data_IF_490545178816
#
_entry.id   IF_490545178816
#
_cell.length_a   1.000
_cell.length_b   1.000
_cell.length_c   1.000
_cell.angle_alpha   90.00
_cell.angle_beta   90.00
_cell.angle_gamma   90.00
#
_symmetry.space_group_name_H-M   'P 1'
#
loop_
_entity.id
_entity.type
_entity.pdbx_description
1 polymer ?
#
# COMPACT_ATOMS: atom_id res chain seq x y z
N UNK A 1 74.71 -7.12 -32.37
CA UNK A 1 74.32 -7.52 -31.17
C UNK A 1 72.96 -6.92 -31.23
N UNK A 2 71.82 -7.96 -31.26
CA UNK A 2 70.18 -7.28 -31.20
C UNK A 2 69.33 -8.64 -30.70
N UNK A 3 69.25 -9.00 -29.65
CA UNK A 3 67.98 -10.56 -29.41
C UNK A 3 67.19 -9.83 -29.57
N UNK A 4 66.26 -10.14 -30.65
CA UNK A 4 64.92 -10.67 -30.50
C UNK A 4 64.39 -11.36 -29.83
N UNK A 5 63.72 -11.25 -28.83
CA UNK A 5 62.72 -12.23 -27.99
C UNK A 5 61.63 -12.33 -28.78
N UNK A 6 60.88 -13.55 -29.59
CA UNK A 6 59.59 -13.56 -29.13
C UNK A 6 58.31 -14.07 -28.78
N UNK A 7 57.31 -13.18 -27.96
CA UNK A 7 56.57 -13.68 -26.72
C UNK A 7 55.99 -14.82 -27.30
N UNK A 8 55.44 -15.32 -26.47
CA UNK A 8 54.34 -16.73 -26.80
C UNK A 8 53.20 -16.50 -26.88
N UNK A 9 52.78 -16.84 -28.30
CA UNK A 9 51.28 -16.74 -28.35
C UNK A 9 50.35 -17.26 -27.61
N UNK A 10 49.86 -17.08 -25.96
CA UNK A 10 49.29 -17.96 -25.55
C UNK A 10 48.54 -16.77 -24.38
N UNK A 11 48.63 -15.28 -24.93
CA UNK A 11 47.44 -14.65 -23.71
C UNK A 11 46.43 -13.82 -25.00
N UNK A 12 45.94 -14.27 -25.62
CA UNK A 12 44.91 -13.52 -27.00
C UNK A 12 43.59 -14.77 -26.96
N UNK A 13 42.64 -14.51 -26.15
CA UNK A 13 41.76 -15.60 -25.47
C UNK A 13 41.31 -15.12 -24.09
N UNK A 14 40.80 -13.97 -24.08
CA UNK A 14 40.66 -13.39 -22.45
C UNK A 14 39.47 -12.11 -22.93
N UNK A 15 38.82 -12.16 -24.28
CA UNK A 15 37.80 -11.01 -24.25
C UNK A 15 36.81 -11.34 -25.57
N UNK A 16 36.02 -12.75 -25.26
CA UNK A 16 34.95 -12.30 -25.79
C UNK A 16 34.06 -13.52 -24.93
N UNK A 17 32.57 -13.22 -24.70
CA UNK A 17 30.96 -13.98 -24.38
C UNK A 17 30.90 -13.87 -22.78
N UNK A 18 31.05 -12.98 -22.15
CA UNK A 18 29.63 -12.79 -20.63
C UNK A 18 28.82 -11.64 -20.97
N UNK A 19 27.81 -11.50 -21.36
CA UNK A 19 26.88 -10.74 -20.41
C UNK A 19 25.24 -11.47 -21.21
N UNK A 20 25.20 -12.12 -21.01
CA UNK A 20 24.22 -13.35 -21.42
C UNK A 20 23.42 -14.08 -19.43
N UNK A 21 24.32 -14.23 -19.15
CA UNK A 21 23.56 -15.56 -17.40
C UNK A 21 23.38 -14.49 -16.84
N UNK A 22 23.46 -13.38 -16.64
CA UNK A 22 22.59 -12.45 -16.05
C UNK A 22 20.77 -12.14 -16.15
N UNK A 23 20.72 -12.24 -17.18
CA UNK A 23 19.47 -12.16 -17.94
C UNK A 23 18.32 -13.74 -17.68
N UNK A 24 19.00 -14.57 -17.70
CA UNK A 24 18.15 -15.73 -17.88
C UNK A 24 17.58 -15.99 -16.21
N UNK A 25 18.52 -15.52 -15.53
CA UNK A 25 18.06 -15.67 -13.64
C UNK A 25 16.98 -14.85 -13.32
N UNK A 26 16.50 -13.68 -13.58
CA UNK A 26 15.24 -12.73 -13.65
C UNK A 26 14.30 -13.28 -14.25
N UNK A 27 14.38 -14.12 -15.00
CA UNK A 27 13.27 -14.95 -16.14
C UNK A 27 12.49 -16.66 -15.15
N UNK A 28 13.59 -16.60 -14.03
CA UNK A 28 13.46 -17.92 -14.41
C UNK A 28 12.91 -18.12 -12.45
N UNK A 29 12.54 -17.17 -11.72
CA UNK A 29 11.73 -16.85 -10.56
C UNK A 29 10.43 -16.63 -11.06
N UNK A 30 9.76 -16.42 -12.10
CA UNK A 30 8.62 -16.19 -12.56
C UNK A 30 7.58 -17.10 -13.22
N UNK A 31 8.38 -18.28 -13.27
CA UNK A 31 7.74 -19.59 -14.13
C UNK A 31 7.38 -20.40 -12.73
N UNK A 32 7.39 -20.68 -11.59
CA UNK A 32 7.44 -21.05 -10.86
C UNK A 32 5.71 -21.05 -9.70
N UNK A 33 5.15 -19.66 -9.89
CA UNK A 33 4.06 -19.34 -9.64
C UNK A 33 2.55 -19.67 -10.16
N UNK A 34 2.62 -20.59 -10.81
CA UNK A 34 1.56 -21.17 -11.66
C UNK A 34 1.40 -22.93 -11.24
N UNK A 35 0.43 -22.71 -9.92
CA UNK A 35 -0.51 -23.77 -10.17
C UNK A 35 -0.79 -24.57 -8.11
N UNK A 36 -1.76 -23.10 -7.25
CA UNK A 36 -2.25 -23.89 -6.44
C UNK A 36 -3.91 -24.14 -6.77
N UNK A 37 -4.82 -25.32 -6.54
CA UNK A 37 -5.87 -25.25 -7.03
C UNK A 37 -6.68 -24.92 -5.73
N UNK A 38 -7.34 -23.85 -5.50
CA UNK A 38 -7.99 -23.40 -4.76
C UNK A 38 -9.71 -24.18 -4.95
N UNK A 39 -9.76 -25.07 -4.33
CA UNK A 39 -11.67 -25.73 -4.27
C UNK A 39 -12.37 -24.33 -3.10
N UNK A 40 -12.78 -23.18 -3.98
CA UNK A 40 -13.70 -22.40 -2.93
C UNK A 40 -14.33 -21.78 -3.94
N UNK A 41 -16.04 -21.41 -3.60
CA UNK A 41 -16.60 -20.74 -4.01
C UNK A 41 -16.23 -19.60 -4.69
N UNK A 42 -16.49 -19.68 -6.19
CA UNK A 42 -16.13 -18.47 -7.49
C UNK A 42 -16.57 -16.89 -7.27
N UNK A 43 -15.69 -16.14 -5.94
CA UNK A 43 -16.48 -14.62 -6.19
C UNK A 43 -16.87 -14.42 -6.93
N UNK A 44 -17.70 -14.21 -7.50
CA UNK A 44 -18.21 -13.41 -8.83
C UNK A 44 -17.77 -12.05 -8.46
N UNK A 45 -16.41 -11.38 -8.83
CA UNK A 45 -16.49 -10.14 -8.99
C UNK A 45 -17.25 -9.67 -10.32
N UNK A 46 -18.41 -9.16 -9.85
CA UNK A 46 -18.62 -8.02 -11.47
C UNK A 46 -17.72 -7.79 -12.57
N UNK A 47 -17.78 -8.19 -13.48
CA UNK A 47 -16.75 -7.48 -14.93
C UNK A 47 -16.49 -5.18 -14.70
N UNK A 48 -16.07 -4.78 -14.06
CA UNK A 48 -15.94 -3.61 -13.31
C UNK A 48 -15.85 -2.09 -15.02
N UNK A 49 -14.98 -2.85 -15.32
CA UNK A 49 -14.51 -1.88 -16.27
C UNK A 49 -15.39 -1.52 -17.09
N UNK A 50 -16.45 -1.95 -17.68
CA UNK A 50 -17.01 -1.52 -18.99
C UNK A 50 -18.30 -0.28 -18.22
N UNK A 51 -18.83 -0.61 -16.96
CA UNK A 51 -20.02 -0.14 -16.01
C UNK A 51 -19.43 1.08 -15.67
N UNK A 52 -17.81 1.09 -15.02
CA UNK A 52 -17.43 2.40 -14.63
C UNK A 52 -17.41 3.86 -16.01
N UNK A 53 -17.35 3.28 -16.84
CA UNK A 53 -17.19 4.73 -17.91
C UNK A 53 -18.08 5.50 -18.32
N UNK A 54 -19.75 4.48 -17.72
CA UNK A 54 -20.73 5.44 -18.33
C UNK A 54 -21.63 5.67 -17.14
N UNK A 55 -21.63 5.44 -16.09
CA UNK A 55 -22.20 5.60 -14.76
C UNK A 55 -21.88 7.11 -14.20
N UNK A 56 -22.85 8.35 -14.61
CA UNK A 56 -22.83 9.47 -13.98
C UNK A 56 -23.79 9.55 -12.34
N UNK A 57 -23.19 9.91 -11.37
CA UNK A 57 -23.17 9.58 -10.40
C UNK A 57 -23.96 10.61 -9.67
N UNK A 58 -25.21 10.76 -8.79
CA UNK A 58 -26.17 11.91 -8.36
C UNK A 58 -26.47 10.92 -7.38
N UNK A 59 -26.11 10.99 -6.10
CA UNK A 59 -26.67 10.90 -4.72
C UNK A 59 -26.02 10.76 -3.43
N UNK A 60 -24.72 11.38 -3.08
CA UNK A 60 -23.82 11.31 -2.18
C UNK A 60 -24.51 11.88 -1.14
N UNK A 61 -25.77 12.61 -0.94
CA UNK A 61 -26.69 13.48 0.37
C UNK A 61 -27.41 12.24 1.27
N UNK A 62 -27.77 11.21 0.56
CA UNK A 62 -28.46 10.07 0.84
C UNK A 62 -28.05 9.31 1.62
N UNK A 63 -27.11 8.76 1.25
CA UNK A 63 -26.08 7.96 2.06
C UNK A 63 -25.54 8.08 3.02
N UNK A 64 -25.04 9.14 3.55
CA UNK A 64 -24.30 10.03 4.70
C UNK A 64 -25.11 9.74 5.72
N UNK A 65 -26.34 9.90 5.75
CA UNK A 65 -27.13 10.14 6.86
C UNK A 65 -27.38 8.55 7.55
N UNK A 66 -27.29 8.15 6.73
CA UNK A 66 -27.27 6.38 7.41
C UNK A 66 -26.81 5.50 8.22
N UNK A 67 -25.56 6.11 7.88
CA UNK A 67 -24.28 5.72 8.61
C UNK A 67 -24.05 6.01 9.68
N UNK A 68 -24.09 7.88 9.66
CA UNK A 68 -23.77 8.38 10.85
C UNK A 68 -24.86 7.61 12.24
N UNK A 69 -26.04 7.51 11.96
CA UNK A 69 -26.88 7.39 13.00
C UNK A 69 -26.73 6.34 13.82
N UNK A 70 -26.06 5.24 13.11
CA UNK A 70 -25.93 3.89 13.60
C UNK A 70 -24.98 3.22 14.42
N UNK A 71 -23.69 3.93 14.87
CA UNK A 71 -22.25 3.82 15.07
C UNK A 71 -21.35 4.80 16.08
N UNK A 72 -22.15 5.63 16.29
CA UNK A 72 -21.30 7.05 16.95
C UNK A 72 -20.14 6.62 18.38
N UNK A 73 -20.10 5.24 18.36
CA UNK A 73 -18.74 5.38 19.81
C UNK A 73 -17.38 5.12 18.93
N UNK A 74 -16.22 6.07 18.71
CA UNK A 74 -15.53 5.93 18.94
C UNK A 74 -14.82 4.74 19.75
N UNK A 75 -14.15 3.54 19.67
CA UNK A 75 -13.68 2.56 20.53
C UNK A 75 -11.87 3.25 20.84
N UNK A 76 -11.39 3.74 21.55
CA UNK A 76 -10.14 3.77 22.29
C UNK A 76 -9.15 2.65 21.15
N UNK A 77 -7.73 3.36 20.75
CA UNK A 77 -7.31 1.75 20.17
C UNK A 77 -6.81 0.66 20.93
N UNK A 78 -7.76 -0.02 20.26
CA UNK A 78 -7.56 -1.18 20.89
C UNK A 78 -6.77 -2.41 20.15
N UNK A 79 -5.81 -2.64 21.19
CA UNK A 79 -4.62 -3.43 20.27
C UNK A 79 -5.26 -5.22 20.81
N UNK A 80 -5.54 -5.51 19.66
CA UNK A 80 -6.00 -7.09 19.44
C UNK A 80 -4.84 -7.83 19.47
N UNK A 81 -4.97 -8.60 20.01
CA UNK A 81 -3.40 -9.51 20.42
C UNK A 81 -3.65 -10.59 19.46
N UNK A 82 -2.92 -10.46 18.53
CA UNK A 82 -2.76 -11.99 17.34
C UNK A 82 -2.49 -13.23 18.02
N UNK A 83 -3.27 -14.14 17.40
CA UNK A 83 -3.37 -15.34 17.33
C UNK A 83 -1.57 -15.62 16.45
N UNK A 84 -0.75 -16.82 17.22
CA UNK A 84 -0.09 -17.54 16.77
C UNK A 84 0.53 -17.28 15.52
N UNK A 85 1.41 -16.70 14.32
CA UNK A 85 1.16 -17.24 13.13
C UNK A 85 2.99 -18.30 13.37
N UNK A 86 3.07 -19.11 12.20
CA UNK A 86 3.84 -19.68 11.67
C UNK A 86 4.91 -19.41 10.90
N UNK A 87 5.06 -18.14 10.04
CA UNK A 87 6.09 -17.01 9.65
C UNK A 87 6.51 -16.79 10.68
N UNK A 88 7.89 -16.48 10.47
CA UNK A 88 8.90 -15.96 11.11
C UNK A 88 8.59 -14.43 10.96
N UNK A 89 8.36 -13.51 10.13
CA UNK A 89 8.21 -12.36 9.94
C UNK A 89 6.68 -11.63 10.38
N UNK A 90 7.17 -10.86 10.80
CA UNK A 90 6.05 -10.01 12.01
C UNK A 90 5.49 -8.75 11.28
N UNK A 91 4.20 -8.59 11.24
CA UNK A 91 3.79 -7.78 10.91
C UNK A 91 3.07 -6.57 11.41
N UNK A 92 2.75 -5.52 10.91
CA UNK A 92 1.89 -4.50 11.78
C UNK A 92 1.15 -3.39 10.69
N UNK A 93 -0.43 -3.44 10.92
CA UNK A 93 -1.02 -2.58 9.97
C UNK A 93 -1.06 -1.46 10.56
N UNK A 94 -0.83 -0.15 9.60
CA UNK A 94 -1.14 1.35 10.16
C UNK A 94 -1.71 2.06 9.43
N UNK A 95 -2.46 2.53 10.05
CA UNK A 95 -3.78 3.74 9.29
C UNK A 95 -3.95 5.14 9.67
N UNK A 96 -4.31 6.05 9.02
CA UNK A 96 -4.87 6.79 10.53
C UNK A 96 -6.04 7.81 9.29
N UNK A 97 -6.68 8.48 10.10
CA UNK A 97 -7.53 9.31 9.06
C UNK A 97 -8.09 10.73 10.38
N UNK A 98 -8.59 11.36 9.70
CA UNK A 98 -9.24 12.92 10.27
C UNK A 98 -10.18 13.72 9.49
N UNK A 99 -10.96 13.92 10.30
CA UNK A 99 -11.98 14.60 10.03
C UNK A 99 -11.65 15.96 9.81
N UNK A 100 -10.82 16.57 8.94
CA UNK A 100 -11.15 17.94 9.26
C UNK A 100 -12.22 18.31 8.23
N UNK A 101 -12.92 19.30 8.82
CA UNK A 101 -14.05 19.79 8.59
C UNK A 101 -13.98 20.38 7.48
N UNK A 102 -14.90 21.29 6.60
CA UNK A 102 -14.79 21.77 4.90
C UNK A 102 -13.46 22.79 4.95
N UNK A 103 -12.53 22.50 4.89
CA UNK A 103 -11.67 23.00 4.43
C UNK A 103 -11.05 23.89 2.90
N UNK A 104 -11.03 25.05 2.64
CA UNK A 104 -10.91 25.27 1.07
C UNK A 104 -9.53 24.92 0.56
N UNK A 105 -8.96 24.62 1.50
CA UNK A 105 -7.30 24.06 0.58
C UNK A 105 -6.97 22.78 1.20
N UNK A 106 -7.84 21.91 2.30
CA UNK A 106 -7.20 20.90 1.95
C UNK A 106 -8.02 19.77 1.43
N UNK A 107 -6.86 19.01 0.52
CA UNK A 107 -7.33 18.18 -0.46
C UNK A 107 -7.52 16.88 0.56
N UNK A 108 -7.18 16.62 1.44
CA UNK A 108 -7.53 16.05 2.92
C UNK A 108 -8.79 15.50 2.72
N UNK A 109 -9.90 14.49 2.43
CA UNK A 109 -10.82 14.28 1.71
C UNK A 109 -12.03 15.26 2.97
N UNK A 110 -12.67 16.58 2.94
CA UNK A 110 -13.62 16.79 3.56
C UNK A 110 -14.92 15.67 3.53
N UNK A 111 -15.00 15.19 4.70
CA UNK A 111 -16.33 14.41 5.13
C UNK A 111 -15.77 12.53 4.47
N UNK A 112 -14.89 12.52 4.90
CA UNK A 112 -14.21 11.26 4.61
C UNK A 112 -15.03 9.78 5.86
N UNK A 113 -15.54 10.61 6.73
CA UNK A 113 -15.98 9.54 8.33
C UNK A 113 -17.31 8.84 7.21
N UNK A 114 -17.79 9.43 6.68
CA UNK A 114 -19.01 8.37 6.15
C UNK A 114 -18.26 6.96 5.15
N UNK A 115 -17.25 7.35 4.84
CA UNK A 115 -16.34 6.10 3.64
C UNK A 115 -15.66 5.45 4.77
N UNK A 116 -14.35 6.30 5.71
CA UNK A 116 -13.44 5.48 6.36
C UNK A 116 -14.01 4.26 6.90
N UNK A 117 -14.87 4.12 7.45
CA UNK A 117 -15.70 3.16 8.09
C UNK A 117 -15.60 2.05 7.51
N UNK A 118 -16.14 1.88 6.20
CA UNK A 118 -16.08 0.53 5.32
C UNK A 118 -14.00 0.39 5.44
N UNK A 119 -13.69 1.25 5.28
CA UNK A 119 -11.78 0.46 4.72
C UNK A 119 -11.40 0.38 6.20
N UNK A 120 -12.01 1.14 7.53
CA UNK A 120 -11.57 0.53 8.70
C UNK A 120 -11.96 -0.70 8.94
N UNK A 121 -13.18 -1.07 8.88
CA UNK A 121 -13.92 -2.36 9.10
C UNK A 121 -13.73 -3.59 8.38
N UNK A 122 -13.13 -2.82 7.00
CA UNK A 122 -12.39 -4.25 5.98
C UNK A 122 -10.78 -4.67 6.66
N UNK A 123 -10.24 -3.66 6.84
CA UNK A 123 -9.11 -3.69 7.55
C UNK A 123 -8.80 -4.22 8.88
N UNK A 124 -9.89 -3.70 10.04
CA UNK A 124 -9.92 -4.74 11.35
C UNK A 124 -10.66 -6.18 10.82
N UNK A 125 -11.80 -6.39 9.94
CA UNK A 125 -11.45 -7.85 9.72
C UNK A 125 -10.43 -8.62 9.11
N UNK A 126 -9.95 -7.89 8.22
CA UNK A 126 -8.48 -8.58 7.33
C UNK A 126 -7.30 -8.71 8.47
N UNK A 127 -7.31 -8.18 9.39
CA UNK A 127 -5.80 -7.70 10.27
C UNK A 127 -6.67 -8.92 11.36
N UNK A 128 -7.70 -8.97 11.73
CA UNK A 128 -8.00 -10.38 12.83
C UNK A 128 -8.15 -11.41 11.88
N UNK A 129 -8.76 -11.80 10.86
CA UNK A 129 -8.14 -12.98 10.58
C UNK A 129 -7.00 -13.32 10.38
N UNK A 130 -5.91 -12.76 10.10
CA UNK A 130 -4.73 -12.67 9.93
C UNK A 130 -3.49 -12.80 10.93
N UNK A 131 -4.51 -12.42 12.33
CA UNK A 131 -3.26 -12.30 13.32
C UNK A 131 -1.77 -11.13 13.23
N UNK A 132 -2.91 -9.84 12.50
CA UNK A 132 -1.96 -8.41 12.48
C UNK A 132 -2.35 -7.83 13.33
N UNK A 133 -1.24 -7.27 14.18
CA UNK A 133 -1.71 -5.70 15.24
C UNK A 133 -2.16 -4.91 13.83
N UNK A 134 -3.57 -4.33 14.43
CA UNK A 134 -3.81 -3.48 13.59
C UNK A 134 -4.11 -1.63 14.27
N UNK A 135 -3.48 -0.49 14.49
CA UNK A 135 -3.00 0.52 14.67
C UNK A 135 -3.56 1.34 13.71
N UNK A 136 -5.20 1.97 14.45
CA UNK A 136 -5.76 3.12 13.84
C UNK A 136 -5.23 4.31 14.78
N UNK A 137 -5.02 5.17 13.40
CA UNK A 137 -5.11 6.66 14.30
C UNK A 137 -6.41 7.91 13.78
N UNK A 138 -7.06 8.29 14.59
CA UNK A 138 -7.85 9.24 14.34
C UNK A 138 -7.02 10.76 14.87
N UNK A 139 -6.74 11.63 13.85
CA UNK A 139 -6.08 12.75 14.32
C UNK A 139 -6.43 13.87 14.46
N UNK A 140 -7.74 13.96 15.26
CA UNK A 140 -8.51 15.34 16.10
C UNK A 140 -7.31 16.31 16.77
N UNK A 141 -6.46 14.87 17.78
CA UNK A 141 -5.53 15.41 18.65
C UNK A 141 -4.37 15.96 18.14
N UNK A 142 -3.72 15.49 17.04
CA UNK A 142 -2.52 15.62 16.26
C UNK A 142 -2.37 16.71 15.69
N UNK A 143 -3.54 17.38 15.08
CA UNK A 143 -3.92 18.56 14.62
C UNK A 143 -3.63 19.94 15.17
N UNK A 144 -3.79 19.52 16.86
CA UNK A 144 -3.64 20.32 17.82
C UNK A 144 -2.16 21.12 18.52
N UNK A 145 -1.19 20.37 18.02
CA UNK A 145 -0.32 21.16 18.80
C UNK A 145 0.97 21.66 17.66
N UNK A 146 0.17 23.19 17.79
CA UNK A 146 0.71 24.14 17.38
C UNK A 146 2.75 23.35 15.82
N UNK A 147 1.98 23.23 14.94
CA UNK A 147 2.72 23.44 13.91
C UNK A 147 2.14 22.45 12.84
N UNK A 148 1.38 22.66 11.90
CA UNK A 148 1.00 21.72 11.37
C UNK A 148 1.66 21.08 10.29
N UNK A 149 2.07 20.06 11.01
CA UNK A 149 2.01 18.67 10.12
C UNK A 149 1.19 18.61 9.21
N UNK A 150 0.88 18.91 8.01
CA UNK A 150 -0.22 18.31 7.10
C UNK A 150 -0.64 16.55 7.41
N UNK A 151 -1.92 16.51 7.43
CA UNK A 151 -1.91 15.06 7.73
C UNK A 151 -1.51 14.44 6.96
N UNK A 152 -1.07 14.53 5.81
CA UNK A 152 -0.05 14.10 4.67
C UNK A 152 1.30 13.30 5.35
N UNK A 153 1.86 14.19 6.28
CA UNK A 153 3.04 14.05 6.75
C UNK A 153 2.91 13.07 8.13
N UNK A 154 1.98 13.02 8.29
CA UNK A 154 2.09 12.21 9.95
C UNK A 154 1.79 10.82 9.15
N UNK A 155 1.81 10.43 8.60
CA UNK A 155 2.17 8.95 8.30
C UNK A 155 3.12 8.11 8.24
N UNK A 156 4.54 9.56 7.97
CA UNK A 156 5.84 9.25 8.25
C UNK A 156 6.42 8.86 9.59
N UNK A 157 5.97 9.58 10.99
CA UNK A 157 5.69 9.81 11.79
C UNK A 157 5.57 8.73 12.41
N UNK A 158 4.07 8.20 12.47
CA UNK A 158 3.52 6.94 12.56
C UNK A 158 4.44 5.35 12.22
N UNK A 159 4.75 5.38 11.19
CA UNK A 159 5.78 4.40 10.90
C UNK A 159 6.98 4.67 11.67
N UNK A 160 7.92 5.32 11.98
CA UNK A 160 8.82 5.53 12.71
C UNK A 160 8.70 5.16 14.10
N UNK A 161 7.51 5.65 14.78
CA UNK A 161 7.01 5.05 16.23
C UNK A 161 6.98 3.89 16.33
N UNK A 162 6.07 3.34 15.31
CA UNK A 162 6.08 1.36 15.40
C UNK A 162 7.53 1.28 15.12
N UNK A 163 7.86 1.65 14.05
CA UNK A 163 9.24 0.74 14.15
C UNK A 163 10.17 0.43 15.30
N UNK A 164 9.50 1.12 16.25
CA UNK A 164 10.25 1.56 17.38
C UNK A 164 9.52 1.30 18.73
N UNK A 165 9.03 0.23 18.38
CA UNK A 165 7.99 -0.48 19.64
C UNK A 165 8.49 -1.88 19.72
N UNK A 166 8.25 -2.46 21.42
CA UNK A 166 8.60 -3.62 21.70
C UNK A 166 7.87 -5.26 22.06
N UNK A 167 7.70 -5.91 21.19
CA UNK A 167 9.02 -6.35 20.18
C UNK A 167 8.99 -5.99 18.97
N UNK A 168 9.77 -5.56 18.18
CA UNK A 168 9.95 -5.20 16.66
C UNK A 168 8.94 -5.58 15.68
N UNK A 169 8.66 -5.05 15.12
CA UNK A 169 7.64 -5.54 13.73
C UNK A 169 8.84 -6.17 12.39
N UNK A 170 9.06 -6.81 12.32
CA UNK A 170 9.49 -6.83 10.63
C UNK A 170 8.96 -6.21 9.21
N UNK A 171 7.88 -6.29 8.98
CA UNK A 171 7.38 -5.37 8.52
C UNK A 171 6.67 -4.37 8.91
N UNK A 172 6.17 -3.23 8.41
CA UNK A 172 4.68 -2.38 8.61
C UNK A 172 4.12 -2.11 7.71
N UNK A 173 2.76 -2.27 7.26
CA UNK A 173 2.38 -1.86 5.99
C UNK A 173 1.52 -0.39 6.12
N UNK A 174 1.77 0.91 5.95
CA UNK A 174 0.86 1.79 5.94
C UNK A 174 0.02 1.60 4.62
N UNK A 175 -1.48 1.47 5.19
CA UNK A 175 -2.56 1.98 4.46
C UNK A 175 -3.27 3.40 4.41
N UNK A 176 -3.98 3.76 3.72
CA UNK A 176 -4.74 4.62 3.65
C UNK A 176 -6.06 4.44 3.99
N UNK A 177 -7.33 5.23 4.79
CA UNK A 177 -8.53 4.80 5.46
C UNK A 177 -9.72 4.23 4.08
N UNK A 178 -9.02 4.73 2.72
CA UNK A 178 -10.01 4.64 1.52
C UNK A 178 -9.71 3.23 0.76
N UNK A 179 -8.89 2.65 1.61
CA UNK A 179 -8.62 1.12 1.12
C UNK A 179 -8.94 0.30 1.37
N UNK A 180 -9.54 -0.66 0.25
CA UNK A 180 -10.08 -2.04 0.81
C UNK A 180 -9.33 -3.14 0.39
N UNK A 181 -9.34 -4.01 1.16
CA UNK A 181 -8.69 -5.13 1.07
C UNK A 181 -9.79 -6.16 0.11
N UNK A 182 -9.64 -6.67 -1.29
CA UNK A 182 -10.26 -7.25 -1.67
C UNK A 182 -10.46 -8.99 -1.91
N UNK A 183 -9.19 -9.54 -1.52
CA UNK A 183 -8.64 -10.71 -1.38
C UNK A 183 -7.88 -11.23 -0.03
N UNK A 184 -8.89 -11.37 0.99
CA UNK A 184 -8.70 -11.08 2.34
C UNK A 184 -8.03 -12.17 2.93
N UNK A 185 -8.47 -13.35 2.10
CA UNK A 185 -7.55 -15.09 2.21
C UNK A 185 -6.18 -15.02 2.13
N UNK A 186 -5.31 -14.00 1.25
CA UNK A 186 -4.01 -13.54 1.41
C UNK A 186 -3.09 -12.88 2.36
N UNK A 187 -2.55 -13.66 2.74
CA UNK A 187 -1.60 -13.20 3.94
C UNK A 187 -0.30 -11.99 3.48
N UNK A 188 -0.20 -10.91 4.61
CA UNK A 188 0.46 -9.72 4.27
C UNK A 188 1.87 -10.46 3.53
N UNK A 189 2.32 -11.86 4.03
CA UNK A 189 3.64 -12.46 4.04
C UNK A 189 3.80 -13.05 2.69
N UNK A 190 2.54 -13.42 1.96
CA UNK A 190 2.99 -13.71 0.76
C UNK A 190 3.52 -12.43 -0.32
N UNK A 191 3.81 -11.45 -0.09
CA UNK A 191 4.02 -9.84 -0.99
C UNK A 191 5.48 -9.83 -0.71
N UNK A 192 5.72 -9.76 0.67
CA UNK A 192 7.26 -9.72 0.89
C UNK A 192 8.80 -11.03 1.45
N UNK A 193 7.42 -12.25 1.73
CA UNK A 193 8.88 -13.10 1.64
C UNK A 193 9.30 -13.39 0.31
N UNK A 194 10.40 -13.36 0.09
CA UNK A 194 10.88 -13.73 -1.09
C UNK A 194 11.67 -12.53 -1.43
N UNK A 195 11.54 -10.99 -1.22
CA UNK A 195 11.60 -9.93 -1.50
C UNK A 195 13.33 -10.00 -0.81
N UNK A 196 13.96 -9.78 -1.88
CA UNK A 196 15.66 -9.34 -1.56
C UNK A 196 15.75 -8.39 -0.22
N UNK A 197 17.13 -8.79 0.58
CA UNK A 197 17.58 -8.40 1.64
C UNK A 197 17.74 -7.23 1.50
N UNK A 198 18.28 -6.17 0.48
CA UNK A 198 18.14 -5.05 0.05
C UNK A 198 17.36 -4.21 -0.30
N UNK A 199 16.40 -4.65 -0.10
CA UNK A 199 14.84 -3.38 -0.20
C UNK A 199 14.22 -3.79 1.18
N UNK A 200 13.99 -2.17 1.49
CA UNK A 200 13.54 -1.58 2.89
C UNK A 200 12.32 -0.80 2.76
N UNK A 201 11.94 -0.69 1.68
CA UNK A 201 10.57 -0.40 1.29
C UNK A 201 9.92 -0.93 0.07
N UNK A 202 8.67 -1.05 0.34
CA UNK A 202 7.86 -1.47 -0.52
C UNK A 202 6.88 -0.83 -1.70
N UNK A 203 7.27 -0.26 -2.31
CA UNK A 203 6.35 0.88 -3.19
C UNK A 203 5.03 -0.07 -4.34
N UNK A 204 4.08 0.69 -4.57
CA UNK A 204 3.44 0.39 -5.88
C UNK A 204 3.31 1.41 -6.85
N UNK A 205 2.86 1.00 -7.85
CA UNK A 205 2.62 1.90 -9.42
C UNK A 205 1.07 1.93 -9.48
N UNK A 206 0.43 2.54 -9.01
CA UNK A 206 -0.89 2.78 -9.51
C UNK A 206 -1.14 2.56 -11.14
N UNK A 207 -2.22 1.18 -11.48
CA UNK A 207 -2.64 1.71 -12.74
C UNK A 207 -1.66 1.24 -13.76
N UNK A 208 -0.19 1.20 -13.51
CA UNK A 208 0.81 1.11 -14.52
C UNK A 208 1.92 -0.47 -14.62
N UNK A 209 2.27 -0.74 -15.72
CA UNK A 209 2.89 -2.01 -15.68
C UNK A 209 4.44 -1.66 -14.82
N UNK A 210 5.03 -2.24 -13.77
CA UNK A 210 6.30 -2.85 -13.47
C UNK A 210 7.13 -2.31 -14.05
N UNK A 211 7.82 -1.40 -14.20
CA UNK A 211 8.74 -0.48 -14.60
C UNK A 211 9.66 0.16 -14.15
N UNK A 212 10.55 0.55 -13.60
CA UNK A 212 11.46 1.98 -13.62
C UNK A 212 10.76 3.41 -14.85
N UNK A 213 10.77 2.89 -15.68
CA UNK A 213 10.01 3.81 -16.76
C UNK A 213 9.09 4.64 -16.40
N UNK A 214 8.06 3.96 -15.89
CA UNK A 214 6.63 4.08 -15.38
C UNK A 214 6.57 4.81 -14.22
N UNK A 215 7.61 4.64 -13.27
CA UNK A 215 7.86 5.01 -12.04
C UNK A 215 8.29 6.37 -11.81
N UNK A 216 8.97 6.93 -13.29
CA UNK A 216 9.34 8.31 -13.90
C UNK A 216 7.96 8.93 -14.34
N UNK A 217 7.34 8.43 -14.81
CA UNK A 217 5.67 9.04 -15.58
C UNK A 217 4.52 9.22 -14.54
N UNK A 218 4.35 7.91 -13.63
CA UNK A 218 3.32 7.79 -12.78
C UNK A 218 3.60 7.89 -11.07
N UNK A 219 4.74 7.98 -11.41
CA UNK A 219 5.30 7.87 -9.61
C UNK A 219 4.34 6.49 -8.75
N UNK A 220 5.16 6.28 -7.75
CA UNK A 220 4.54 5.23 -6.85
C UNK A 220 3.57 6.03 -5.85
N UNK A 221 2.93 5.38 -5.81
CA UNK A 221 1.72 6.33 -4.22
C UNK A 221 1.99 5.65 -3.29
N UNK A 222 1.74 6.57 -2.20
CA UNK A 222 2.00 6.43 -0.98
C UNK A 222 0.59 6.17 0.03
N UNK A 223 -0.24 5.92 -0.44
CA UNK A 223 -1.42 5.30 0.03
C UNK A 223 -1.54 3.68 0.45
N UNK A 224 -0.52 3.00 -0.04
CA UNK A 224 -0.26 1.89 -0.10
C UNK A 224 1.00 1.57 0.00
N UNK A 225 2.14 1.21 1.15
CA UNK A 225 3.09 0.33 0.79
C UNK A 225 3.66 0.01 2.26
N UNK A 226 4.50 -0.83 1.91
CA UNK A 226 5.48 -1.62 3.27
C UNK A 226 6.83 -1.15 3.48
N UNK A 227 6.75 -1.03 5.14
CA UNK A 227 8.76 -0.61 5.30
C UNK A 227 9.13 -1.73 6.28
N UNK A 228 10.32 -2.26 5.98
CA UNK A 228 11.17 -3.04 6.99
C UNK A 228 11.53 -1.87 8.20
N UNK A 229 11.39 -2.67 9.12
CA UNK A 229 11.97 -2.37 10.40
C UNK A 229 13.74 -2.38 9.95
N UNK A 230 14.51 -1.75 9.11
CA UNK A 230 15.58 -1.64 9.33
C UNK A 230 15.49 0.23 9.47
N UNK A 231 17.42 0.34 9.70
CA UNK A 231 17.91 0.95 9.48
C UNK A 231 18.09 1.91 8.22
N UNK A 232 18.40 1.32 6.92
CA UNK A 232 17.69 2.13 6.15
C UNK A 232 16.12 2.53 5.87
N UNK A 233 16.00 1.63 6.09
CA UNK A 233 13.80 2.27 5.89
C UNK A 233 14.20 3.94 6.89
N UNK A 234 14.40 3.40 7.59
CA UNK A 234 14.50 5.26 8.77
C UNK A 234 15.29 6.03 7.77
N UNK A 235 16.17 6.02 7.26
CA UNK A 235 17.08 7.06 6.44
C UNK A 235 16.02 7.29 4.84
N UNK A 236 15.61 6.06 4.83
CA UNK A 236 14.12 6.72 3.63
C UNK A 236 13.37 7.35 3.97
N UNK A 237 12.28 7.34 4.73
CA UNK A 237 11.68 8.06 6.26
C UNK A 237 11.94 9.50 5.96
N UNK A 238 13.00 9.30 6.75
CA UNK A 238 13.58 10.95 7.26
C UNK A 238 14.16 11.27 5.81
N UNK A 239 15.29 10.79 4.63
CA UNK A 239 14.65 11.73 3.53
C UNK A 239 13.66 12.25 2.98
N UNK A 240 12.72 11.47 2.98
CA UNK A 240 11.56 11.65 2.44
C UNK A 240 10.95 12.91 3.07
N UNK A 241 10.64 12.83 4.61
CA UNK A 241 10.37 14.18 5.14
C UNK A 241 11.39 14.83 5.15
N UNK A 242 12.50 15.03 4.92
CA UNK A 242 13.22 16.17 4.70
C UNK A 242 12.83 17.18 3.60
N UNK A 243 12.05 16.67 2.87
CA UNK A 243 11.51 17.30 1.31
C UNK A 243 10.55 18.09 1.74
N UNK A 244 10.15 18.17 3.12
CA UNK A 244 8.76 18.47 3.44
C UNK A 244 8.30 20.19 3.32
N UNK A 245 9.51 20.90 3.57
CA UNK A 245 10.04 22.44 3.39
C UNK A 245 9.62 22.90 1.66
N UNK A 246 10.04 22.06 0.82
CA UNK A 246 9.29 22.06 -0.75
C UNK A 246 8.38 21.54 -0.65
N UNK A 247 7.68 21.15 -0.48
CA UNK A 247 6.31 20.07 -1.33
C UNK A 247 5.08 20.77 -0.23
N UNK A 248 5.05 21.16 1.25
CA UNK A 248 4.27 21.31 1.72
C UNK A 248 2.93 22.27 0.96
N UNK A 249 3.04 23.01 0.45
CA UNK A 249 2.13 24.21 -0.50
C UNK A 249 1.43 22.91 -1.85
N UNK A 250 2.41 21.62 -2.12
CA UNK A 250 1.70 20.58 -3.23
C UNK A 250 -0.12 20.44 -2.95
N UNK A 251 -0.49 20.16 -4.15
CA UNK A 251 -1.97 19.52 -3.76
C UNK A 251 -1.69 18.15 -2.64
N UNK A 252 -0.75 17.48 -2.75
CA UNK A 252 -0.58 15.86 -1.98
C UNK A 252 0.85 15.91 -1.74
N UNK A 253 1.19 16.82 -0.84
CA UNK A 253 2.66 17.14 -0.25
C UNK A 253 3.58 15.97 -0.30
N UNK A 254 3.15 14.75 0.47
CA UNK A 254 4.03 13.53 0.97
C UNK A 254 4.05 13.04 -0.21
N UNK A 255 3.46 12.75 -1.14
CA UNK A 255 3.06 11.89 -2.27
C UNK A 255 3.83 12.50 -3.35
N UNK A 256 3.95 14.10 -3.64
CA UNK A 256 5.23 14.79 -4.66
C UNK A 256 7.00 14.07 -4.09
N UNK A 257 6.36 14.41 -2.84
CA UNK A 257 8.08 14.58 -1.94
C UNK A 257 8.69 12.71 -1.82
N UNK A 258 7.54 11.85 -2.06
CA UNK A 258 7.89 10.66 -2.76
C UNK A 258 8.74 10.27 -4.05
N UNK A 259 7.82 11.15 -5.05
CA UNK A 259 7.67 11.29 -6.30
C UNK A 259 9.51 11.89 -6.78
N UNK A 260 9.74 13.20 -6.00
CA UNK A 260 11.10 13.61 -6.35
C UNK A 260 11.88 12.78 -5.39
N UNK A 261 11.84 11.91 -4.47
CA UNK A 261 12.84 11.19 -3.62
C UNK A 261 13.22 9.70 -4.56
N UNK A 262 12.11 9.52 -5.30
CA UNK A 262 12.27 8.20 -6.45
C UNK A 262 13.11 8.03 -7.58
N UNK A 263 12.58 9.77 -8.08
CA UNK A 263 13.06 10.53 -8.93
C UNK A 263 14.83 10.57 -9.20
N UNK A 264 15.38 10.61 -7.61
CA UNK A 264 16.66 9.88 -7.57
C UNK A 264 17.00 8.96 -7.59
N UNK A 265 17.60 8.70 -8.28
CA UNK A 265 18.05 6.84 -8.57
C UNK A 265 19.04 6.47 -7.08
N UNK A 266 19.57 6.76 -5.94
CA UNK A 266 20.64 7.04 -5.31
C UNK A 266 19.50 5.46 -4.23
N UNK A 267 17.95 6.08 -4.06
CA UNK A 267 17.33 4.85 -3.62
C UNK A 267 16.26 3.60 -4.45
N UNK A 268 16.76 3.46 -5.14
CA UNK A 268 16.38 2.13 -6.29
C UNK A 268 17.29 1.17 -5.79
N UNK A 269 17.82 0.60 -5.47
CA UNK A 269 18.68 -0.29 -5.12
C UNK A 269 18.08 -0.90 -2.83
N UNK A 270 17.15 -0.12 -3.03
CA UNK A 270 16.48 -0.26 -1.48
C UNK A 270 15.25 -0.09 -1.48
N UNK A 271 14.38 -0.06 -2.94
CA UNK A 271 13.32 0.27 -2.99
C UNK A 271 12.62 -1.17 -4.04
N UNK A 272 11.76 -1.93 -3.31
CA UNK A 272 10.79 -2.70 -4.17
C UNK A 272 9.44 -2.14 -5.24
N UNK A 273 9.09 -2.66 -5.86
CA UNK A 273 8.27 -1.51 -6.92
C UNK A 273 7.32 -3.38 -7.34
N UNK A 274 6.28 -2.68 -6.68
CA UNK A 274 4.78 -4.36 -7.45
C UNK A 274 4.20 -3.58 -8.54
N UNK A 275 3.98 -4.36 -9.41
CA UNK A 275 3.15 -3.90 -10.44
C UNK A 275 1.60 -3.11 -9.79
N UNK A 276 0.87 -2.75 -10.59
CA UNK A 276 -0.59 -2.39 -9.83
C UNK A 276 -1.30 -3.44 -9.68
N UNK A 277 -1.82 -4.65 -10.64
CA UNK A 277 -2.62 -5.25 -10.52
C UNK A 277 -2.33 -6.58 -9.55
N UNK A 278 -1.49 -6.39 -8.65
CA UNK A 278 -1.03 -8.02 -7.79
C UNK A 278 -1.07 -6.80 -6.90
N UNK A 279 -0.65 -6.08 -5.74
CA UNK A 279 -0.80 -5.73 -4.60
C UNK A 279 -1.56 -4.46 -4.45
N UNK A 280 -1.81 -3.42 -4.83
CA UNK A 280 -2.95 -2.23 -4.94
C UNK A 280 -2.82 -1.39 -6.28
N UNK A 281 -4.10 -1.23 -6.35
CA UNK A 281 -4.42 -0.21 -7.77
C UNK A 281 -5.77 0.81 -7.01
N UNK A 282 -6.10 1.27 -8.14
CA UNK A 282 -7.09 2.31 -8.04
C UNK A 282 -8.79 1.32 -8.45
N UNK A 283 -9.86 1.41 -8.43
CA UNK A 283 -11.11 1.04 -8.28
C UNK A 283 -11.41 0.99 -9.97
N UNK A 284 -10.64 1.81 -11.16
CA UNK A 284 -10.70 1.66 -12.29
C UNK A 284 -9.83 0.95 -13.05
N UNK A 285 -8.88 0.27 -12.27
CA UNK A 285 -7.68 -0.73 -13.00
C UNK A 285 -7.99 -1.97 -11.94
N UNK A 286 -8.82 -2.28 -11.42
CA UNK A 286 -8.98 -3.53 -10.22
C UNK A 286 -9.60 -4.63 -11.30
N UNK A 287 -9.04 -5.84 -10.90
CA UNK A 287 -9.54 -6.64 -11.54
C UNK A 287 -10.20 -8.33 -10.23
N UNK A 288 -10.38 -9.50 -10.50
CA UNK A 288 -10.35 -10.36 -9.98
C UNK A 288 -9.05 -10.64 -8.92
N UNK A 289 -8.14 -10.50 -9.48
CA UNK A 289 -7.28 -10.79 -8.56
C UNK A 289 -6.21 -9.56 -7.76
N UNK A 290 -6.76 -8.74 -8.34
CA UNK A 290 -6.21 -7.23 -7.04
C UNK A 290 -6.61 -7.53 -6.03
N UNK A 291 -5.24 -7.17 -4.61
CA UNK A 291 -5.88 -7.78 -3.88
C UNK A 291 -5.95 -5.95 -2.93
N UNK A 292 -5.80 -5.20 -3.05
CA UNK A 292 -6.03 -4.20 -2.07
C UNK A 292 -6.82 -3.03 -3.62
N UNK A 293 -8.16 -2.28 -3.22
CA UNK A 293 -8.54 -1.23 -4.12
C UNK A 293 -8.55 0.59 -3.53
N UNK A 294 -8.04 1.37 -4.30
CA UNK A 294 -8.02 2.63 -3.51
C UNK A 294 -8.95 3.55 -4.23
N UNK A 295 -9.80 3.76 -3.39
CA UNK A 295 -10.96 4.73 -3.71
C UNK A 295 -10.23 6.43 -3.37
N UNK A 296 -9.10 7.00 -4.08
CA UNK A 296 -9.27 8.55 -3.92
C UNK A 296 -10.28 9.81 -4.12
N UNK A 297 -10.81 10.61 -3.38
CA UNK A 297 -11.64 11.70 -3.93
C UNK A 297 -12.92 10.95 -3.62
N UNK A 298 -13.40 11.90 -3.41
CA UNK A 298 -14.91 11.96 -3.03
C UNK A 298 -16.06 11.13 -4.25
N UNK A 299 -15.63 11.30 -5.13
CA UNK A 299 -16.43 10.53 -6.30
C UNK A 299 -16.09 9.00 -6.43
N UNK A 300 -14.78 8.57 -5.81
CA UNK A 300 -14.42 7.28 -5.78
C UNK A 300 -15.09 6.49 -4.51
N UNK A 301 -15.26 7.72 -3.39
CA UNK A 301 -15.77 6.92 -2.21
C UNK A 301 -17.51 6.17 -2.31
N UNK A 302 -17.96 7.27 -2.80
CA UNK A 302 -19.60 6.57 -3.41
C UNK A 302 -19.36 4.87 -3.86
N UNK A 303 -18.38 4.89 -4.79
CA UNK A 303 -18.19 3.57 -5.48
C UNK A 303 -17.15 2.41 -3.98
N UNK A 304 -16.96 2.73 -3.23
CA UNK A 304 -16.78 2.07 -2.20
C UNK A 304 -17.79 1.59 -1.04
N UNK A 305 -18.77 2.20 -0.93
CA UNK A 305 -19.79 2.04 -0.20
C UNK A 305 -20.45 0.86 -1.35
N UNK A 306 -20.70 0.82 -2.38
CA UNK A 306 -21.46 -0.23 -2.90
C UNK A 306 -20.41 -0.97 -3.00
N UNK A 307 -19.17 -1.04 -3.34
CA UNK A 307 -18.16 -2.64 -3.41
C UNK A 307 -18.12 -2.82 -2.01
N UNK A 308 -18.37 -2.27 -1.10
CA UNK A 308 -18.86 -2.67 0.52
C UNK A 308 -19.74 -3.47 0.41
N UNK A 309 -21.01 -2.99 -0.28
CA UNK A 309 -22.50 -3.45 0.15
C UNK A 309 -22.24 -5.03 -0.81
N UNK A 310 -21.87 -4.92 -2.18
CA UNK A 310 -21.62 -6.32 -3.42
C UNK A 310 -20.52 -7.11 -2.19
N UNK A 311 -19.90 -7.07 -1.67
CA UNK A 311 -18.84 -7.84 -1.20
C UNK A 311 -19.37 -8.66 -0.07
N UNK A 312 -19.55 -7.39 0.91
CA UNK A 312 -19.98 -7.86 2.44
C UNK A 312 -21.50 -7.85 2.92
N UNK A 313 -22.03 -7.14 2.08
CA UNK A 313 -23.33 -6.85 2.97
C UNK A 313 -24.26 -8.08 3.51
N UNK A 314 -24.38 -9.18 2.28
CA UNK A 314 -25.06 -10.40 3.03
C UNK A 314 -24.47 -11.06 4.18
N UNK A 315 -23.29 -10.75 4.57
CA UNK A 315 -22.72 -10.85 6.06
C UNK A 315 -23.68 -10.34 7.13
N UNK A 316 -24.02 -9.49 6.99
CA UNK A 316 -24.61 -8.34 8.40
C UNK A 316 -25.91 -8.92 8.51
N UNK A 317 -26.80 -8.99 7.23
CA UNK A 317 -27.86 -9.24 7.66
C UNK A 317 -28.24 -10.80 8.18
N UNK A 318 -27.41 -11.70 8.10
CA UNK A 318 -27.34 -13.17 8.68
C UNK A 318 -27.03 -13.53 9.93
N UNK A 319 -26.32 -12.40 10.75
CA UNK A 319 -25.60 -12.50 12.01
C UNK A 319 -26.89 -12.23 13.19
N UNK A 320 -28.08 -11.73 12.62
CA UNK A 320 -29.75 -11.72 13.79
C UNK A 320 -30.27 -12.94 13.71
N UNK A 321 -29.95 -14.06 13.45
CA UNK A 321 -30.86 -15.04 13.60
C UNK A 321 -29.76 -16.55 14.25
N UNK A 322 -29.47 -16.17 15.09
CA UNK A 322 -29.41 -17.02 16.10
C UNK A 322 -30.61 -17.71 16.95
N UNK A 323 -31.02 -18.87 16.94
CA UNK A 323 -32.04 -19.23 17.93
C UNK A 323 -32.35 -18.96 19.34
#
# INVERSE_FOLDING_TARGET
MRKTRALPLSILLLLVSIPVLHVVLVIYDWVQFSAIPLRGKKLRIPRYTQRFRDAKFSGSDEIERDVIRERGQVVPAQVMRPPVTTSNTSFAVVTMYANVGPSKRDTFTSNIDGFAIYGITNLIEYTSHHGYPFFFHHAPGLVATDSFTSLYWSKLTLLEHYMSVSPPFSWLLWTDADVLIMRPEIPLSSFVDGISPQYHVAVVLECGRANFDYLRQWGPRSGFFFVRNSDKAREFLNAWRSLRGAWEKSLTPEQDALEQLLADQAWWPSVYVYPSNVLHCYAECADEETFSVHFPNTQRKTCMAQWWRELFGDAAGSAGRHP
#
